data_IF_136206545678
#
_entry.id   IF_136206545678
#
_cell.length_a   1.000
_cell.length_b   1.000
_cell.length_c   1.000
_cell.angle_alpha   90.00
_cell.angle_beta   90.00
_cell.angle_gamma   90.00
#
_symmetry.space_group_name_H-M   'P 1'
#
loop_
_entity.id
_entity.type
_entity.pdbx_description
1 polymer ?
#
# COMPACT_ATOMS: atom_id res chain seq x y z
N UNK A 1 -9.09 -12.88 -10.39
CA UNK A 1 -9.53 -11.70 -11.29
C UNK A 1 -8.66 -10.29 -10.86
N UNK A 2 -7.66 -9.44 -11.72
CA UNK A 2 -6.45 -8.78 -11.25
C UNK A 2 -8.13 -7.70 -10.32
N UNK A 3 -7.42 -7.13 -8.91
CA UNK A 3 -7.80 -5.89 -8.56
C UNK A 3 -7.88 -4.60 -9.21
N UNK A 4 -8.75 -3.68 -9.19
CA UNK A 4 -8.65 -2.74 -10.18
C UNK A 4 -8.14 -1.49 -9.38
N UNK A 5 -7.76 -0.02 -9.77
CA UNK A 5 -7.64 0.92 -9.00
C UNK A 5 -8.87 1.16 -8.07
N UNK A 6 -9.20 1.75 -6.88
CA UNK A 6 -10.01 2.06 -5.77
C UNK A 6 -11.09 0.37 -5.72
N UNK A 7 -10.06 -0.57 -5.82
CA UNK A 7 -10.80 -2.41 -5.05
C UNK A 7 -10.30 -2.15 -3.57
N UNK A 8 -9.80 -1.33 -3.45
CA UNK A 8 -9.34 -1.19 -1.62
C UNK A 8 -9.73 -0.19 -1.63
N UNK A 9 -9.90 0.56 -0.02
CA UNK A 9 -8.75 1.27 0.47
C UNK A 9 -8.52 1.47 1.65
N UNK A 10 -7.73 2.09 1.99
CA UNK A 10 -6.90 2.34 3.02
C UNK A 10 -7.99 3.04 4.73
N UNK A 11 -7.89 2.08 5.63
CA UNK A 11 -9.23 2.83 6.85
C UNK A 11 -8.24 2.42 8.19
N UNK A 12 -6.96 2.32 8.03
CA UNK A 12 -5.86 2.70 9.43
C UNK A 12 -4.66 2.86 9.51
N UNK A 13 -4.06 3.61 9.43
CA UNK A 13 -2.37 3.90 8.84
C UNK A 13 -1.87 4.10 10.83
N UNK A 14 -1.16 3.40 11.13
CA UNK A 14 -0.37 3.51 12.47
C UNK A 14 0.87 3.18 12.64
N UNK A 15 1.78 4.35 12.35
CA UNK A 15 3.45 4.14 12.76
C UNK A 15 4.18 4.08 13.78
N UNK A 16 2.78 4.21 15.22
CA UNK A 16 3.53 4.00 16.00
C UNK A 16 3.75 2.76 17.24
N UNK A 17 4.71 2.41 17.57
CA UNK A 17 4.45 1.03 18.35
C UNK A 17 5.33 0.09 17.51
N UNK A 18 4.69 -0.89 16.57
CA UNK A 18 4.64 -2.13 15.56
C UNK A 18 4.47 -2.32 14.19
N UNK A 19 3.82 -1.14 13.65
CA UNK A 19 3.17 -0.81 12.50
C UNK A 19 2.38 -1.39 11.99
N UNK A 20 0.78 -0.94 12.39
CA UNK A 20 -0.35 -1.58 11.58
C UNK A 20 -0.57 -0.78 10.30
N UNK A 21 -1.23 -0.97 9.55
CA UNK A 21 -2.47 -0.88 8.63
C UNK A 21 -3.60 -1.23 8.66
N UNK A 22 -4.80 -1.15 8.18
CA UNK A 22 -5.77 -1.81 7.85
C UNK A 22 -6.50 -0.97 6.51
N UNK A 23 -7.07 -2.12 5.35
CA UNK A 23 -8.42 -1.78 4.35
C UNK A 23 -9.32 -2.61 4.83
N UNK A 24 -10.22 -1.89 4.24
CA UNK A 24 -11.17 -2.22 3.56
C UNK A 24 -11.50 -2.90 2.24
N UNK A 25 -11.74 -4.22 1.75
CA UNK A 25 -12.43 -4.31 0.58
C UNK A 25 -13.81 -3.51 0.07
N UNK A 26 -13.32 -2.93 -0.99
CA UNK A 26 -14.31 -1.92 -1.81
C UNK A 26 -14.97 -2.75 -3.05
N UNK A 27 -14.81 -4.31 -3.26
CA UNK A 27 -15.05 -5.01 -4.24
C UNK A 27 -14.94 -6.47 -3.85
N UNK A 28 -15.41 -7.43 -4.32
CA UNK A 28 -15.04 -8.62 -3.94
C UNK A 28 -13.81 -9.20 -4.36
N UNK A 29 -12.64 -9.37 -3.17
CA UNK A 29 -11.61 -9.85 -3.47
C UNK A 29 -11.22 -11.82 -3.36
N UNK A 30 -11.29 -12.00 -4.57
CA UNK A 30 -11.38 -13.78 -4.69
C UNK A 30 -10.22 -14.24 -3.96
N UNK A 31 -9.87 -15.40 -3.24
CA UNK A 31 -9.19 -16.34 -2.83
C UNK A 31 -8.18 -16.73 -4.02
N UNK A 32 -6.80 -16.16 -3.55
CA UNK A 32 -5.48 -16.28 -4.26
C UNK A 32 -4.79 -14.71 -4.99
N UNK A 33 -6.05 -13.70 -4.59
CA UNK A 33 -5.38 -12.40 -5.07
C UNK A 33 -4.45 -12.29 -4.05
N UNK A 34 -3.15 -11.23 -4.77
CA UNK A 34 -1.91 -11.12 -3.74
C UNK A 34 -1.83 -9.49 -4.26
N UNK A 35 -1.57 -8.86 -3.17
CA UNK A 35 -1.53 -7.11 -2.83
C UNK A 35 -0.40 -6.91 -2.61
N UNK A 36 0.76 -6.77 -3.34
CA UNK A 36 1.68 -6.03 -2.44
C UNK A 36 1.76 -4.59 -1.80
N UNK A 37 2.32 -4.20 -0.57
CA UNK A 37 2.29 -3.12 0.12
C UNK A 37 3.68 -3.08 0.42
N UNK A 38 4.19 -1.68 -0.41
CA UNK A 38 5.63 -1.13 -0.39
C UNK A 38 5.28 0.29 0.17
N UNK A 39 6.75 0.96 0.81
CA UNK A 39 7.26 1.92 1.32
C UNK A 39 8.23 2.72 0.66
N UNK A 40 9.01 1.92 -0.26
CA UNK A 40 10.06 2.26 -0.67
C UNK A 40 9.07 3.61 -1.91
N UNK A 41 10.58 4.22 -2.41
CA UNK A 41 9.56 5.67 -2.25
C UNK A 41 9.72 5.69 -4.37
N UNK A 42 8.41 6.19 -4.82
CA UNK A 42 8.20 5.92 -6.21
C UNK A 42 8.53 6.77 -7.19
N UNK A 43 8.98 7.01 -7.62
CA UNK A 43 9.74 8.25 -8.97
C UNK A 43 8.90 8.32 -10.31
N UNK A 44 7.47 7.63 -10.57
CA UNK A 44 6.70 8.00 -11.18
C UNK A 44 7.08 7.01 -12.24
N UNK A 45 7.97 5.99 -12.27
CA UNK A 45 8.52 4.25 -13.62
C UNK A 45 9.17 3.55 -12.84
N UNK A 46 9.36 3.57 -11.07
CA UNK A 46 9.97 2.40 -10.64
C UNK A 46 10.02 2.76 -9.28
N UNK A 47 10.31 1.99 -7.81
CA UNK A 47 10.81 2.36 -7.15
C UNK A 47 11.92 2.22 -7.18
N UNK A 48 12.32 3.59 -6.33
CA UNK A 48 14.08 3.87 -6.05
C UNK A 48 14.31 3.40 -4.41
N UNK A 49 15.65 3.92 -4.40
CA UNK A 49 16.32 3.51 -2.75
C UNK A 49 15.34 2.39 -2.26
N UNK A 50 15.59 1.46 -2.69
CA UNK A 50 14.78 0.28 -2.21
C UNK A 50 15.41 -0.78 -0.74
N UNK A 51 15.64 0.03 -0.05
CA UNK A 51 16.13 -0.06 1.63
C UNK A 51 15.40 -0.18 2.32
N UNK A 52 14.36 0.19 2.34
CA UNK A 52 12.91 0.10 2.97
C UNK A 52 11.99 -1.23 2.51
N UNK A 53 10.69 -1.50 3.51
CA UNK A 53 10.63 -2.28 3.29
C UNK A 53 9.22 -2.99 2.75
N UNK A 54 8.69 -4.45 1.86
CA UNK A 54 7.88 -4.81 1.49
C UNK A 54 6.99 -5.66 1.93
N UNK A 55 5.92 -6.24 2.09
CA UNK A 55 5.23 -7.25 2.77
C UNK A 55 4.41 -7.50 1.36
N UNK A 56 3.72 -8.22 1.69
CA UNK A 56 2.56 -9.02 0.35
C UNK A 56 1.32 -9.09 1.58
N UNK A 57 -0.07 -9.50 0.97
CA UNK A 57 -0.83 -10.10 1.34
C UNK A 57 -1.31 -10.91 0.48
N UNK A 58 -1.88 -11.84 0.86
CA UNK A 58 -2.64 -13.01 -0.01
C UNK A 58 -3.86 -13.55 0.46
N UNK A 59 -5.25 -13.46 -0.37
CA UNK A 59 -5.94 -13.68 0.21
C UNK A 59 -6.67 -15.61 0.22
N UNK A 60 -6.94 -16.24 1.40
CA UNK A 60 -6.87 -17.20 1.32
C UNK A 60 -8.10 -18.03 0.96
N UNK A 61 -9.13 -17.09 1.14
CA UNK A 61 -10.46 -17.28 0.91
C UNK A 61 -11.30 -15.79 0.79
N UNK A 62 -12.47 -16.18 -0.11
CA UNK A 62 -12.84 -14.74 -0.56
C UNK A 62 -13.41 -13.76 0.54
N UNK A 63 -12.69 -12.69 0.53
CA UNK A 63 -13.24 -11.62 1.32
C UNK A 63 -14.39 -10.77 0.92
N UNK A 64 -14.90 -10.23 1.40
CA UNK A 64 -16.18 -9.83 0.42
C UNK A 64 -16.15 -8.24 0.78
N UNK A 65 -16.46 -7.69 -0.05
CA UNK A 65 -17.12 -5.85 -0.21
C UNK A 65 -17.30 -5.49 1.23
N UNK A 66 -16.85 -4.47 1.94
CA UNK A 66 -17.16 -4.01 3.37
C UNK A 66 -16.33 -4.58 4.16
N UNK A 67 -15.45 -6.06 3.62
CA UNK A 67 -14.65 -6.52 4.78
C UNK A 67 -13.56 -5.80 5.29
N UNK A 68 -12.72 -5.44 6.81
CA UNK A 68 -11.94 -4.61 7.00
C UNK A 68 -10.40 -5.90 7.23
N UNK A 69 -9.69 -6.03 6.54
CA UNK A 69 -8.39 -6.33 6.36
C UNK A 69 -7.33 -5.70 7.53
N UNK A 70 -6.67 -5.78 8.78
CA UNK A 70 -5.90 -5.80 9.67
C UNK A 70 -4.76 -6.25 9.30
N UNK A 71 -3.47 -5.61 8.81
CA UNK A 71 -2.17 -5.70 9.05
C UNK A 71 -1.31 -5.56 10.27
N UNK A 72 -0.76 -6.04 10.91
CA UNK A 72 -0.07 -6.03 12.22
C UNK A 72 1.67 -6.26 11.98
N UNK A 73 2.12 -5.65 12.74
CA UNK A 73 3.69 -6.76 13.21
C UNK A 73 4.64 -6.35 11.76
N UNK A 74 4.03 -5.11 11.34
CA UNK A 74 5.05 -4.81 9.98
C UNK A 74 6.27 -4.36 10.54
N UNK A 75 6.66 -3.16 11.42
CA UNK A 75 7.93 -3.15 11.58
C UNK A 75 8.80 -4.05 12.17
N UNK A 76 8.42 -5.08 12.74
CA UNK A 76 9.26 -6.17 13.15
C UNK A 76 8.43 -6.99 13.92
N UNK A 77 9.09 -8.25 13.79
CA UNK A 77 8.63 -9.61 14.78
C UNK A 77 7.72 -10.10 13.31
N UNK A 78 6.86 -11.86 13.80
CA UNK A 78 5.75 -12.15 12.62
C UNK A 78 4.86 -11.26 12.30
N UNK A 79 4.71 -10.72 11.05
CA UNK A 79 3.50 -10.31 10.71
C UNK A 79 2.51 -11.05 10.37
N UNK A 80 1.11 -10.48 10.38
CA UNK A 80 -0.08 -10.94 11.01
C UNK A 80 -1.10 -10.17 10.31
N UNK A 81 -1.97 -10.84 9.27
CA UNK A 81 -3.35 -10.56 8.78
C UNK A 81 -4.66 -10.93 9.64
N UNK A 82 -5.70 -10.36 10.02
CA UNK A 82 -6.76 -10.67 10.38
C UNK A 82 -7.77 -12.01 9.70
N UNK A 83 -7.22 -11.92 8.25
CA UNK A 83 -7.83 -12.60 7.21
C UNK A 83 -6.85 -12.70 5.99
N UNK A 84 -6.95 -13.62 5.37
CA UNK A 84 -5.18 -13.96 4.44
C UNK A 84 -4.50 -14.24 5.26
N UNK A 85 -3.10 -13.96 4.46
CA UNK A 85 -1.89 -14.44 4.72
C UNK A 85 -0.93 -12.98 4.69
N UNK A 86 0.12 -12.11 5.62
CA UNK A 86 0.65 -11.40 5.11
C UNK A 86 1.80 -12.15 5.14
N UNK A 87 3.20 -11.64 4.94
CA UNK A 87 4.23 -12.38 3.71
C UNK A 87 5.20 -11.17 3.79
N UNK A 88 6.59 -11.57 4.60
CA UNK A 88 8.06 -10.91 4.80
C UNK A 88 8.87 -12.07 4.36
N UNK A 89 10.30 -11.65 4.12
CA UNK A 89 10.40 -10.49 3.21
C UNK A 89 10.09 -10.64 1.91
N UNK A 90 9.90 -9.55 0.95
CA UNK A 90 9.82 -9.58 -0.49
C UNK A 90 11.28 -9.58 -0.91
N UNK A 91 11.19 -10.51 -1.70
CA UNK A 91 12.73 -10.79 -2.85
C UNK A 91 12.93 -9.52 -3.69
N UNK A 92 14.15 -8.86 -3.36
CA UNK A 92 14.79 -7.53 -3.90
C UNK A 92 14.10 -6.62 -3.40
N UNK A 93 14.15 -6.33 -2.25
CA UNK A 93 13.73 -5.12 -0.95
C UNK A 93 14.18 -5.29 0.22
N UNK A 94 14.48 -4.09 0.92
CA UNK A 94 14.83 -3.52 2.03
C UNK A 94 13.94 -5.01 3.19
N UNK A 95 15.31 -4.58 4.73
CA UNK A 95 14.89 -5.66 5.67
C UNK A 95 14.22 -4.52 6.74
N UNK A 96 14.44 -2.91 6.45
CA UNK A 96 13.61 -2.30 7.30
C UNK A 96 11.85 -1.79 6.94
N UNK A 97 11.52 -2.88 7.84
CA UNK A 97 10.06 -3.10 7.62
C UNK A 97 9.76 -1.36 8.48
N UNK A 98 10.20 -0.64 9.29
CA UNK A 98 9.49 0.29 9.70
C UNK A 98 8.67 1.60 9.03
N UNK A 99 7.47 1.93 9.27
CA UNK A 99 6.72 2.92 8.66
C UNK A 99 7.24 3.78 9.55
N UNK A 100 8.04 5.13 9.12
CA UNK A 100 7.68 6.07 10.17
C UNK A 100 6.63 6.87 10.78
N UNK A 101 6.76 8.23 11.61
CA UNK A 101 5.93 8.26 11.82
C UNK A 101 5.44 9.59 10.88
N UNK A 102 5.96 10.08 9.76
CA UNK A 102 6.05 11.06 9.02
C UNK A 102 6.46 11.13 7.84
N UNK A 103 6.51 11.90 6.69
CA UNK A 103 6.42 11.49 4.71
C UNK A 103 6.78 10.13 4.53
N UNK A 104 6.35 9.20 5.16
CA UNK A 104 5.74 8.28 4.72
C UNK A 104 4.62 8.18 3.76
N UNK A 105 4.65 6.92 3.08
CA UNK A 105 3.87 6.82 1.71
C UNK A 105 3.85 5.08 1.50
N UNK A 106 2.40 4.19 1.89
CA UNK A 106 2.34 3.18 1.44
C UNK A 106 1.45 2.84 0.10
N UNK A 107 2.46 2.28 -0.56
CA UNK A 107 1.46 2.03 -2.43
C UNK A 107 1.33 0.94 -2.31
N UNK A 108 -0.43 0.11 -2.63
CA UNK A 108 -1.06 -0.93 -2.72
C UNK A 108 -1.30 -1.35 -4.16
N UNK A 109 -0.35 -2.73 -4.51
CA UNK A 109 -0.29 -2.94 -5.83
C UNK A 109 -0.32 -4.35 -6.12
N UNK A 110 -0.59 -4.79 -7.65
CA UNK A 110 -0.67 -6.18 -7.86
C UNK A 110 -0.07 -5.96 -9.14
N UNK A 111 0.86 -7.02 -9.21
CA UNK A 111 2.26 -7.12 -10.29
C UNK A 111 3.07 -8.25 -9.80
N UNK A 112 4.67 -8.25 -10.38
CA UNK A 112 5.04 -8.59 -9.33
C UNK A 112 6.13 -7.68 -8.21
N UNK A 113 7.12 -8.18 -7.13
CA UNK A 113 7.44 -7.69 -6.05
C UNK A 113 8.47 -6.27 -7.06
N UNK A 114 8.07 -5.04 -6.74
CA UNK A 114 8.77 -3.71 -7.40
C UNK A 114 8.31 -3.72 -8.49
N UNK A 115 7.50 -3.97 -9.11
CA UNK A 115 7.38 -4.27 -10.75
C UNK A 115 5.79 -3.53 -10.83
N UNK A 116 4.84 -2.40 -10.24
CA UNK A 116 3.60 -3.21 -10.15
C UNK A 116 2.99 -2.91 -11.67
N UNK A 117 1.75 -3.63 -12.00
CA UNK A 117 1.03 -3.49 -13.33
C UNK A 117 -0.02 -3.40 -13.19
N UNK A 118 -0.55 -2.89 -11.93
CA UNK A 118 -1.54 -2.51 -11.48
C UNK A 118 -1.66 -1.66 -10.14
N UNK A 119 -1.75 -0.67 -10.06
CA UNK A 119 -1.80 0.34 -8.42
C UNK A 119 -3.26 0.33 -8.32
N UNK A 120 -3.38 -0.02 -6.89
CA UNK A 120 -4.92 -0.13 -6.48
C UNK A 120 -5.38 1.35 -5.84
N UNK A 121 -4.65 1.50 -4.56
CA UNK A 121 -4.62 2.63 -3.90
C UNK A 121 -3.52 3.04 -3.10
N UNK A 122 -3.08 3.79 -2.44
CA UNK A 122 -2.09 4.85 -1.65
C UNK A 122 -2.42 5.54 -0.86
N UNK A 123 -1.72 5.67 0.77
CA UNK A 123 -1.51 6.42 2.00
C UNK A 123 -0.56 6.55 2.23
N UNK A 124 -0.49 8.28 2.43
CA UNK A 124 0.19 8.54 3.61
C UNK A 124 0.03 9.56 4.20
N UNK A 125 1.23 9.37 5.34
CA UNK A 125 1.31 10.14 6.32
C UNK A 125 1.66 11.38 6.93
N UNK A 126 2.19 11.47 5.97
CA UNK A 126 3.08 13.30 5.28
C UNK A 126 2.38 13.69 3.78
N UNK A 127 3.50 14.48 3.29
CA UNK A 127 3.01 15.25 2.17
C UNK A 127 2.98 14.61 0.85
N UNK A 128 2.30 14.26 -0.05
CA UNK A 128 2.53 13.77 -1.58
C UNK A 128 3.48 14.47 -2.07
N UNK A 129 4.44 14.04 -2.51
CA UNK A 129 5.25 15.06 -3.21
C UNK A 129 4.77 14.81 -4.96
N UNK A 130 3.86 15.54 -5.46
CA UNK A 130 3.41 15.78 -6.72
C UNK A 130 4.95 15.94 -7.48
N UNK A 131 5.64 14.86 -7.62
CA UNK A 131 6.99 14.96 -8.84
C UNK A 131 6.43 14.14 -10.11
N UNK A 132 5.45 15.00 -10.55
CA UNK A 132 4.74 14.69 -11.67
C UNK A 132 4.33 13.47 -12.58
N UNK A 133 3.05 12.86 -12.26
CA UNK A 133 2.37 12.21 -13.20
C UNK A 133 2.10 10.72 -13.12
N UNK A 134 1.16 10.15 -12.23
CA UNK A 134 0.21 9.34 -12.30
C UNK A 134 -0.27 9.46 -11.12
N UNK A 135 -1.79 9.72 -10.50
CA UNK A 135 -3.07 9.76 -11.56
C UNK A 135 -3.74 10.94 -11.08
N UNK A 136 -4.63 11.20 -11.77
CA UNK A 136 -5.38 12.58 -12.02
C UNK A 136 -4.68 13.78 -11.47
N UNK A 137 -5.90 14.71 -12.75
CA UNK A 137 -5.62 16.14 -12.49
C UNK A 137 -3.88 16.95 -11.89
N UNK A 138 -3.36 17.26 -13.24
CA UNK A 138 -2.64 18.26 -13.20
C UNK A 138 -3.92 19.63 -12.91
N UNK A 139 -3.45 20.20 -11.59
CA UNK A 139 -3.28 21.43 -11.03
C UNK A 139 -2.29 22.41 -10.66
N UNK A 140 -2.06 23.01 -11.53
CA UNK A 140 -0.90 24.22 -11.33
C UNK A 140 -1.57 25.12 -9.82
N UNK A 141 -1.29 24.56 -8.73
CA UNK A 141 -1.91 25.34 -7.55
C UNK A 141 -0.34 25.42 -6.70
N UNK A 142 0.12 26.41 -7.16
CA UNK A 142 1.77 27.05 -6.49
C UNK A 142 1.60 27.10 -5.08
N UNK A 143 2.31 25.13 -4.92
CA UNK A 143 2.99 24.78 -3.93
C UNK A 143 1.77 24.34 -2.70
N UNK A 144 1.14 23.83 -2.47
CA UNK A 144 -0.18 23.97 -1.57
C UNK A 144 -0.84 22.12 -1.85
N UNK A 145 -0.46 21.59 -0.74
CA UNK A 145 -0.40 19.98 -0.45
C UNK A 145 -1.89 19.69 -1.55
N UNK A 146 -1.19 18.40 -1.93
CA UNK A 146 -2.69 17.47 -2.62
C UNK A 146 -3.12 16.82 -1.39
N UNK A 147 -4.60 16.59 -1.81
CA UNK A 147 -5.68 15.95 -0.53
C UNK A 147 -5.44 15.06 -0.35
N UNK A 148 -5.33 14.19 0.90
CA UNK A 148 -4.86 12.86 1.97
C UNK A 148 -5.47 11.63 1.27
N UNK A 149 -6.42 11.22 0.04
CA UNK A 149 -7.04 9.95 -0.54
C UNK A 149 -6.85 10.37 -1.59
N UNK A 150 -6.11 9.10 -2.04
CA UNK A 150 -6.30 8.82 -3.69
C UNK A 150 -7.61 8.20 -3.93
N UNK A 151 -8.94 9.62 -4.87
CA UNK A 151 -9.77 9.32 -5.04
C UNK A 151 -9.99 8.29 -6.36
N UNK A 152 -9.86 7.14 -6.73
CA UNK A 152 -9.78 6.70 -7.99
C UNK A 152 -11.39 6.10 -8.34
N UNK A 153 -11.26 7.36 -9.22
CA UNK A 153 -12.85 7.19 -10.40
C UNK A 153 -11.90 7.06 -11.70
#
# INVERSE_FOLDING_TARGET
>A
MALTPGAIAFVGFNADGNDNIAFVALTDINPGEVIFFEDNEWNGTGFVDTNEGAFSWTADALVAAGTIVRIDNIGTGTIAASTGTATTPIAGRGTNRGIAGGDETIYAYQGTPGTPTTFITAIANGRFFCRKRTVDEYRTDGGRDCDRSFDAR
#
